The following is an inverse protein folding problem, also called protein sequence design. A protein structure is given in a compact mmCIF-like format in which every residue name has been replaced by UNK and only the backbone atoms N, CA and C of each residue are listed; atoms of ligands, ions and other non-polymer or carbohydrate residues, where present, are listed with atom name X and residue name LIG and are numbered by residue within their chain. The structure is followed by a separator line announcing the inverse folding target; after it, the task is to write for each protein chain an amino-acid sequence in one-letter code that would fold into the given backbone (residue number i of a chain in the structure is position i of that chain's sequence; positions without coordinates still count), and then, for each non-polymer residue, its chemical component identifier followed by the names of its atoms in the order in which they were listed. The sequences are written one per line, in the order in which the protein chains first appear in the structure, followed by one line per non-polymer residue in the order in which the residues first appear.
data_IF_141196276071
#
_entry.id   IF_141196276071
#
_cell.length_a   1.000
_cell.length_b   1.000
_cell.length_c   1.000
_cell.angle_alpha   90.00
_cell.angle_beta   90.00
_cell.angle_gamma   90.00
#
_symmetry.space_group_name_H-M   'P 1'
#
loop_
_entity.id
_entity.type
_entity.pdbx_description
1 polymer ?
#
# COMPACT_ATOMS: atom_id res chain seq x y z
N UNK A 1 0.18 -18.12 -10.13
CA UNK A 1 0.86 -16.87 -9.43
C UNK A 1 0.81 -16.26 -7.81
N UNK A 2 1.21 -16.05 -6.81
CA UNK A 2 1.54 -16.32 -5.42
C UNK A 2 0.68 -14.77 -5.04
N UNK A 3 -0.44 -14.91 -4.54
CA UNK A 3 -1.06 -13.94 -3.90
C UNK A 3 -0.50 -14.16 -2.35
N UNK A 4 -0.56 -12.91 -2.05
CA UNK A 4 -0.58 -13.10 -0.09
C UNK A 4 -1.66 -13.76 0.77
N UNK A 5 -2.39 -12.74 0.59
CA UNK A 5 -3.72 -13.01 1.62
C UNK A 5 -5.06 -12.71 0.69
N UNK A 6 -6.14 -13.15 0.39
CA UNK A 6 -7.45 -12.21 0.31
C UNK A 6 -7.68 -10.91 0.94
N UNK A 7 -7.04 -10.39 2.35
CA UNK A 7 -7.10 -9.39 3.41
C UNK A 7 -5.94 -8.75 2.92
N UNK A 8 -5.49 -9.14 2.29
CA UNK A 8 -3.74 -8.21 1.56
C UNK A 8 -4.36 -7.29 0.99
N UNK A 9 -4.39 -6.03 1.26
CA UNK A 9 -3.86 -4.83 -0.21
C UNK A 9 -3.37 -4.91 -1.41
N UNK A 10 -1.87 -4.86 -0.77
CA UNK A 10 -0.75 -4.69 -2.20
C UNK A 10 -1.04 -6.23 -2.84
N UNK A 11 -1.02 -7.04 -1.77
CA UNK A 11 -0.87 -8.84 -2.29
C UNK A 11 -1.76 -8.95 -2.48
N UNK A 12 -2.93 -8.57 -2.71
CA UNK A 12 -4.35 -9.17 -3.46
C UNK A 12 -5.54 -8.30 -3.95
N UNK A 13 -5.97 -7.35 -3.06
CA UNK A 13 -7.09 -6.60 -4.01
C UNK A 13 -6.86 -5.74 -4.65
N UNK A 14 -5.01 -4.73 -4.80
CA UNK A 14 -5.07 -3.96 -5.91
C UNK A 14 -4.62 -4.62 -6.89
N UNK A 15 -3.83 -5.56 -6.92
CA UNK A 15 -3.57 -6.56 -8.05
C UNK A 15 -4.72 -7.07 -8.71
N UNK A 16 -5.63 -7.30 -8.21
CA UNK A 16 -7.14 -7.62 -8.95
C UNK A 16 -7.65 -6.79 -9.62
N UNK A 17 -7.33 -5.57 -9.42
CA UNK A 17 -8.12 -4.28 -9.89
C UNK A 17 -7.13 -3.71 -10.70
N UNK A 18 -6.06 -3.44 -10.06
CA UNK A 18 -4.70 -2.45 -11.36
C UNK A 18 -4.67 -3.58 -12.26
N UNK A 19 -4.45 -5.12 -12.45
CA UNK A 19 -4.12 -5.27 -13.32
C UNK A 19 -5.50 -5.58 -14.65
N UNK A 20 -6.18 -5.58 -14.07
CA UNK A 20 -7.59 -5.35 -14.98
C UNK A 20 -7.77 -4.21 -16.35
N UNK A 21 -6.99 -3.15 -15.62
CA UNK A 21 -7.14 -1.84 -16.44
C UNK A 21 -5.67 -2.43 -17.08
N UNK A 22 -4.42 -3.27 -17.51
CA UNK A 22 -3.90 -4.05 -18.32
C UNK A 22 -4.37 -4.69 -19.03
N UNK A 23 -5.62 -5.05 -19.07
CA UNK A 23 -6.06 -6.31 -19.73
C UNK A 23 -5.49 -7.68 -19.02
N UNK A 24 -5.04 -7.94 -18.00
CA UNK A 24 -4.56 -9.34 -16.98
C UNK A 24 -5.90 -9.37 -15.98
N UNK A 25 -6.70 -10.23 -15.73
CA UNK A 25 -7.64 -10.83 -15.00
C UNK A 25 -7.14 -11.90 -14.20
N UNK A 26 -6.86 -11.58 -12.93
CA UNK A 26 -6.78 -12.64 -11.75
C UNK A 26 -7.91 -13.95 -11.79
N UNK A 27 -7.85 -15.15 -11.70
CA UNK A 27 -8.38 -16.34 -11.99
C UNK A 27 -9.17 -16.43 -13.48
N UNK A 28 -8.12 -16.07 -14.55
CA UNK A 28 -9.05 -16.03 -15.69
C UNK A 28 -7.43 -16.18 -16.40
N UNK A 29 -6.64 -15.17 -16.60
CA UNK A 29 -5.38 -15.41 -17.02
C UNK A 29 -4.41 -15.53 -16.88
N UNK A 30 -4.39 -15.88 -15.23
CA UNK A 30 -3.68 -16.82 -14.35
C UNK A 30 -4.33 -17.30 -13.02
N UNK A 31 -4.14 -18.38 -12.30
CA UNK A 31 -4.56 -19.18 -11.57
C UNK A 31 -3.83 -18.58 -10.07
N UNK A 32 -4.94 -18.16 -9.23
CA UNK A 32 -4.10 -17.18 -7.62
C UNK A 32 -4.25 -18.52 -6.46
N UNK A 33 -2.84 -17.88 -6.03
CA UNK A 33 -2.62 -18.86 -5.06
C UNK A 33 -2.31 -18.10 -3.93
N UNK A 34 -2.49 -18.44 -2.76
CA UNK A 34 -2.10 -18.05 -1.42
C UNK A 34 -1.27 -18.21 -0.39
N UNK A 35 0.42 -17.47 -0.90
CA UNK A 35 1.30 -18.14 0.10
C UNK A 35 0.79 -17.70 1.37
N UNK A 36 0.22 -16.81 1.82
CA UNK A 36 -0.04 -16.25 3.42
C UNK A 36 0.70 -15.11 3.45
N UNK A 37 2.06 -14.97 3.20
CA UNK A 37 3.03 -13.52 3.65
C UNK A 37 3.37 -13.69 2.54
N UNK A 38 3.74 -11.83 2.45
CA UNK A 38 5.04 -11.39 1.94
C UNK A 38 6.59 -12.07 1.43
N UNK A 39 6.94 -12.54 2.47
CA UNK A 39 7.76 -12.48 2.54
C UNK A 39 7.67 -14.33 1.85
N UNK A 40 6.68 -15.11 2.08
CA UNK A 40 6.61 -16.59 1.13
C UNK A 40 6.13 -16.26 0.01
N UNK A 41 5.64 -15.16 -0.36
CA UNK A 41 5.72 -15.48 -1.80
C UNK A 41 7.08 -14.47 -2.83
N UNK A 42 7.71 -13.64 -1.61
CA UNK A 42 8.91 -13.24 -2.36
C UNK A 42 10.05 -14.89 -2.73
N UNK A 43 9.74 -15.09 -1.60
CA UNK A 43 10.59 -16.27 -1.69
C UNK A 43 10.48 -17.44 -2.51
N UNK A 44 8.91 -18.10 -2.91
CA UNK A 44 8.68 -18.72 -3.44
C UNK A 44 9.08 -18.69 -5.37
N UNK A 45 9.22 -16.73 -5.49
CA UNK A 45 9.17 -16.45 -6.86
C UNK A 45 10.80 -16.74 -6.77
N UNK A 46 11.84 -16.46 -5.83
CA UNK A 46 13.10 -16.82 -6.00
C UNK A 46 13.68 -18.36 -6.23
N UNK A 47 13.26 -18.99 -5.58
CA UNK A 47 13.00 -20.94 -5.41
C UNK A 47 12.39 -21.11 -6.65
N UNK A 48 12.03 -20.21 -7.54
CA UNK A 48 10.94 -20.93 -8.87
C UNK A 48 9.59 -21.71 -8.62
N UNK A 49 9.32 -21.14 -7.17
CA UNK A 49 8.03 -22.34 -6.82
C UNK A 49 6.57 -21.61 -7.11
N UNK A 50 6.71 -20.46 -7.93
CA UNK A 50 6.09 -19.84 -7.78
C UNK A 50 6.54 -18.56 -9.00
N UNK A 51 5.66 -18.40 -10.59
CA UNK A 51 5.93 -17.52 -11.62
C UNK A 51 6.25 -16.39 -11.41
N UNK A 52 5.38 -16.01 -10.47
CA UNK A 52 5.48 -14.06 -10.22
C UNK A 52 4.94 -13.77 -8.98
N UNK A 53 5.04 -13.03 -8.15
CA UNK A 53 3.57 -12.78 -6.94
C UNK A 53 3.23 -11.34 -7.30
N UNK A 54 2.35 -10.68 -6.34
CA UNK A 54 2.66 -9.49 -6.11
C UNK A 54 2.57 -8.87 -4.39
N UNK A 55 3.30 -8.36 -4.48
CA UNK A 55 3.63 -7.57 -3.18
C UNK A 55 4.25 -6.10 -2.90
N UNK A 56 4.22 -6.00 -1.57
CA UNK A 56 4.47 -4.57 -0.97
C UNK A 56 5.82 -4.46 -1.31
N UNK A 57 6.54 -3.35 -1.81
CA UNK A 57 7.90 -3.30 -2.44
C UNK A 57 8.86 -3.12 -1.27
N UNK A 58 8.16 -2.38 -0.41
CA UNK A 58 9.05 -2.14 0.82
C UNK A 58 9.50 -3.32 1.59
N UNK A 59 8.76 -4.68 1.46
CA UNK A 59 9.08 -5.63 2.02
C UNK A 59 10.29 -6.72 0.78
N UNK A 60 10.07 -6.23 0.03
CA UNK A 60 10.92 -6.92 -1.14
C UNK A 60 12.22 -6.24 -0.70
N UNK A 61 12.54 -4.45 -0.96
CA UNK A 61 13.87 -4.42 -0.68
C UNK A 61 14.09 -4.72 1.42
N UNK A 62 13.41 -4.18 1.85
CA UNK A 62 13.85 -5.35 3.19
C UNK A 62 14.42 -6.30 3.23
N UNK A 63 14.43 -7.36 2.09
CA UNK A 63 14.44 -8.76 2.16
C UNK A 63 16.06 -8.61 1.52
N UNK A 64 15.74 -8.22 0.50
CA UNK A 64 16.87 -7.45 -0.69
C UNK A 64 18.23 -7.20 0.82
N UNK A 65 18.06 -5.95 1.34
CA UNK A 65 18.98 -5.25 2.16
C UNK A 65 19.28 -6.28 3.27
N UNK A 66 19.09 -6.85 3.67
CA UNK A 66 18.99 -8.61 4.54
C UNK A 66 19.92 -9.50 4.03
N UNK A 67 19.89 -9.61 2.46
CA UNK A 67 20.85 -10.75 1.69
C UNK A 67 19.87 -11.85 1.61
N UNK A 68 18.82 -11.69 1.97
CA UNK A 68 18.22 -13.01 1.57
C UNK A 68 18.05 -13.46 0.59
N UNK A 69 17.97 -12.95 -0.83
CA UNK A 69 18.47 -13.09 -2.26
C UNK A 69 19.04 -12.10 -2.69
N UNK A 70 19.74 -12.28 -4.08
CA UNK A 70 20.15 -11.34 -4.54
C UNK A 70 19.17 -10.01 -5.64
N UNK A 71 19.16 -9.20 -5.72
CA UNK A 71 17.94 -8.52 -6.38
C UNK A 71 17.85 -8.94 -7.91
N UNK A 72 19.03 -9.39 -8.68
CA UNK A 72 18.98 -9.89 -9.69
C UNK A 72 18.26 -11.52 -9.67
N UNK A 73 17.71 -12.23 -8.63
CA UNK A 73 16.70 -13.29 -8.88
C UNK A 73 15.37 -13.18 -8.74
N UNK A 74 15.50 -11.60 -9.01
CA UNK A 74 13.51 -11.22 -9.17
C UNK A 74 13.81 -10.30 -10.34
N UNK A 75 12.51 -10.07 -10.79
CA UNK A 75 12.45 -9.08 -11.90
C UNK A 75 11.50 -8.27 -11.47
N UNK A 76 11.07 -6.82 -11.21
CA UNK A 76 9.97 -6.18 -11.33
C UNK A 76 9.14 -5.80 -12.72
N UNK A 77 7.77 -6.30 -12.78
CA UNK A 77 7.34 -6.43 -13.66
C UNK A 77 6.01 -5.27 -14.07
N UNK A 78 5.61 -4.82 -12.93
CA UNK A 78 4.73 -3.68 -12.73
C UNK A 78 5.33 -3.29 -11.36
N UNK A 79 5.05 -1.68 -11.58
CA UNK A 79 4.57 -0.91 -10.55
C UNK A 79 3.82 0.09 -10.62
N UNK A 80 2.80 0.13 -9.17
CA UNK A 80 1.62 1.40 -8.76
C UNK A 80 2.44 2.17 -8.51
N UNK A 81 1.56 3.22 -9.08
CA UNK A 81 1.90 4.54 -8.15
C UNK A 81 1.71 4.19 -6.47
N UNK A 82 2.64 5.07 -5.64
CA UNK A 82 3.10 4.98 -4.65
C UNK A 82 1.93 5.36 -3.62
N UNK A 83 1.43 4.01 -2.92
CA UNK A 83 0.67 4.40 -1.91
C UNK A 83 0.93 5.20 -0.80
N UNK A 84 -0.33 6.04 -0.29
CA UNK A 84 0.14 7.59 0.53
C UNK A 84 0.92 6.49 2.14
N UNK A 85 1.77 7.23 2.92
CA UNK A 85 1.83 6.32 3.89
C UNK A 85 1.12 7.29 5.21
N UNK A 86 1.15 7.08 6.54
CA UNK A 86 0.66 7.91 7.27
C UNK A 86 0.07 9.53 6.84
N UNK A 87 -0.75 9.55 7.09
CA UNK A 87 -2.06 10.96 6.94
C UNK A 87 -2.42 11.39 7.63
N UNK A 88 -2.15 12.95 7.89
CA UNK A 88 -3.16 13.73 8.84
C UNK A 88 -4.32 14.56 8.50
N UNK A 89 -5.82 14.14 8.98
CA UNK A 89 -6.72 15.07 8.46
C UNK A 89 -7.23 15.92 9.24
N UNK A 90 -7.83 17.03 9.08
CA UNK A 90 -8.38 17.96 9.42
C UNK A 90 -9.75 17.81 9.14
N UNK A 91 -10.65 17.92 10.61
CA UNK A 91 -12.26 17.77 10.49
C UNK A 91 -12.83 18.43 9.80
N UNK A 92 -13.47 18.23 8.84
CA UNK A 92 -14.41 19.06 7.94
C UNK A 92 -14.48 20.06 8.30
N UNK A 93 -15.66 20.73 9.58
CA UNK A 93 -16.32 21.33 10.50
C UNK A 93 -15.63 21.90 11.37
N UNK A 94 -14.51 21.56 11.44
CA UNK A 94 -13.21 22.90 12.18
C UNK A 94 -13.20 23.86 11.83
N UNK A 95 -12.97 25.48 13.24
CA UNK A 95 -13.30 26.37 13.03
C UNK A 95 -12.28 26.69 11.73
N UNK A 96 -12.29 27.89 10.54
CA UNK A 96 -11.79 27.84 9.13
C UNK A 96 -9.66 28.43 9.98
N UNK A 97 -10.10 29.53 11.10
CA UNK A 97 -8.72 30.00 11.17
C UNK A 97 -7.99 28.66 12.17
N UNK A 98 -8.30 27.74 12.59
CA UNK A 98 -8.22 27.12 13.54
C UNK A 98 -7.29 25.72 11.95
N UNK A 99 -8.45 25.58 11.59
CA UNK A 99 -7.72 25.12 10.16
C UNK A 99 -6.18 25.13 9.59
N UNK A 100 -5.90 26.36 9.34
CA UNK A 100 -5.05 27.24 9.00
C UNK A 100 -3.81 27.64 10.10
N UNK A 101 -4.17 27.41 11.64
CA UNK A 101 -3.36 27.63 12.17
C UNK A 101 -2.67 25.89 12.19
N UNK A 102 -3.41 25.27 12.34
CA UNK A 102 -2.51 23.40 12.21
C UNK A 102 -2.03 23.13 11.09
N UNK A 103 -2.12 23.68 9.53
CA UNK A 103 -1.28 23.45 8.68
C UNK A 103 -0.67 24.41 8.54
N UNK A 104 -0.13 25.60 8.59
CA UNK A 104 0.73 26.15 9.08
C UNK A 104 1.82 25.39 10.34
N UNK A 105 1.21 25.14 11.73
CA UNK A 105 1.81 24.73 12.47
C UNK A 105 2.78 22.86 11.67
N UNK A 106 2.13 22.89 11.20
CA UNK A 106 2.81 20.98 10.36
C UNK A 106 3.80 21.46 8.82
N UNK A 107 3.40 22.54 8.21
CA UNK A 107 4.56 22.93 6.70
C UNK A 107 5.63 23.46 6.96
N UNK A 108 5.38 24.62 8.60
CA UNK A 108 6.31 25.10 9.23
C UNK A 108 7.26 24.45 9.91
N UNK A 109 6.80 23.29 9.85
CA UNK A 109 7.58 22.09 11.40
C UNK A 109 9.30 22.34 10.64
N UNK A 110 10.03 22.18 11.46
CA UNK A 110 11.56 21.71 11.33
C UNK A 110 12.24 20.60 11.40
N UNK A 111 11.18 19.64 10.60
CA UNK A 111 11.32 18.31 10.86
C UNK A 111 12.64 17.83 10.63
N UNK A 112 13.28 17.73 9.80
CA UNK A 112 15.33 17.01 10.57
C UNK A 112 15.58 17.97 11.59
N UNK A 113 15.69 19.28 12.34
CA UNK A 113 16.12 19.52 14.07
C UNK A 113 15.35 18.86 14.95
N UNK A 114 14.24 18.27 14.30
CA UNK A 114 13.23 17.37 15.65
C UNK A 114 13.54 15.99 16.30
N UNK A 115 13.24 15.74 17.12
CA UNK A 115 13.35 14.27 17.51
C UNK A 115 12.76 12.89 16.54
N UNK A 116 11.75 13.60 15.17
CA UNK A 116 11.30 12.42 14.62
C UNK A 116 12.13 12.41 13.51
N UNK A 117 13.34 12.95 13.26
CA UNK A 117 14.39 12.62 11.87
C UNK A 117 15.02 11.42 12.65
N UNK A 118 15.37 11.20 14.09
CA UNK A 118 16.04 10.14 14.42
C UNK A 118 15.27 8.64 13.33
N UNK A 119 13.59 8.65 14.32
CA UNK A 119 12.60 7.58 13.68
C UNK A 119 12.62 7.98 12.25
N UNK A 120 12.46 8.72 11.26
CA UNK A 120 11.57 8.99 10.18
C UNK A 120 13.27 9.52 9.26
N UNK A 121 13.79 8.50 9.44
CA UNK A 121 15.41 9.06 8.29
C UNK A 121 15.04 8.94 7.34
N UNK A 122 14.04 8.50 6.44
CA UNK A 122 13.43 9.08 4.89
C UNK A 122 12.63 9.89 4.77
N UNK A 123 12.37 10.77 6.21
CA UNK A 123 11.15 11.89 5.87
C UNK A 123 12.04 13.39 6.06
N UNK A 124 11.48 14.37 4.50
CA UNK A 124 12.17 15.34 5.03
C UNK A 124 11.21 16.65 5.79
N UNK A 125 9.76 16.08 6.08
CA UNK A 125 8.90 16.98 6.40
C UNK A 125 7.74 16.91 6.33
N UNK A 126 6.62 17.73 6.44
CA UNK A 126 5.34 17.58 5.93
C UNK A 126 4.86 18.25 4.57
N UNK A 127 4.05 17.44 4.14
CA UNK A 127 3.25 17.98 2.92
C UNK A 127 2.10 17.83 2.99
N UNK A 128 1.16 19.54 2.20
CA UNK A 128 -0.13 19.33 2.05
C UNK A 128 -0.47 18.72 0.64
N UNK A 129 -1.34 17.41 0.95
CA UNK A 129 -2.47 16.91 -0.03
C UNK A 129 -3.34 16.52 0.01
N UNK A 130 -3.74 16.70 -1.60
CA UNK A 130 -5.62 16.47 -1.90
C UNK A 130 -5.95 14.90 -1.65
N UNK A 131 -6.99 14.57 -0.59
CA UNK A 131 -7.23 13.02 -0.20
C UNK A 131 -7.37 12.63 -1.75
N UNK A 132 -8.47 13.46 -2.81
CA UNK A 132 -8.82 12.39 -4.15
C UNK A 132 -7.64 12.40 -4.69
N UNK A 133 -6.36 12.93 -5.11
CA UNK A 133 -5.85 12.80 -5.57
C UNK A 133 -4.27 12.14 -5.49
N UNK A 134 -4.21 12.17 -4.06
CA UNK A 134 -3.17 10.90 -3.22
C UNK A 134 -3.79 9.82 -3.46
N UNK A 135 -5.14 9.34 -3.08
CA UNK A 135 -5.79 8.45 -2.76
C UNK A 135 -6.36 7.64 -4.29
N UNK A 136 -6.22 7.97 -5.55
CA UNK A 136 -6.94 7.72 -6.49
C UNK A 136 -7.22 6.61 -5.92
N UNK A 137 -6.32 5.69 -6.47
CA UNK A 137 -5.95 4.21 -6.85
C UNK A 137 -6.58 3.48 -5.78
N UNK A 138 -6.52 4.17 -4.67
CA UNK A 138 -7.52 3.31 -2.72
C UNK A 138 -9.14 3.44 -3.02
N UNK A 139 -9.52 4.46 -3.69
CA UNK A 139 -10.56 4.60 -4.07
C UNK A 139 -11.52 4.22 -4.88
N UNK A 140 -10.66 4.38 -6.18
CA UNK A 140 -11.01 3.21 -7.22
C UNK A 140 -10.59 1.56 -6.72
N UNK A 141 -10.11 0.88 -6.06
CA UNK A 141 -9.74 0.09 -5.61
C UNK A 141 -10.99 -0.33 -4.75
N UNK A 142 -11.34 0.69 -3.50
CA UNK A 142 -12.60 0.44 -2.83
C UNK A 142 -13.62 0.55 -3.62
N UNK A 143 -14.27 1.22 -4.65
CA UNK A 143 -15.01 1.21 -5.42
C UNK A 143 -15.34 -0.10 -5.99
N UNK A 144 -14.61 -0.31 -6.46
CA UNK A 144 -14.28 -1.81 -7.25
C UNK A 144 -14.20 -2.65 -6.08
N UNK A 145 -14.15 -2.57 -5.08
CA UNK A 145 -14.23 -4.05 -4.12
C UNK A 145 -15.43 -4.51 -4.30
N UNK A 146 -16.65 -3.88 -3.79
CA UNK A 146 -18.11 -3.94 -3.49
C UNK A 146 -17.96 -3.87 -1.82
N UNK A 147 -17.19 -3.60 -1.27
CA UNK A 147 -17.04 -3.00 0.07
C UNK A 147 -17.78 -2.25 0.36
N UNK A 148 -18.95 -2.48 1.57
CA UNK A 148 -19.57 -1.54 2.09
C UNK A 148 -19.52 -1.12 3.73
N UNK A 149 -18.83 -0.02 3.70
CA UNK A 149 -18.69 0.49 4.97
C UNK A 149 -19.95 1.12 6.09
N UNK A 150 -21.04 -0.01 5.95
CA UNK A 150 -22.37 0.10 7.15
C UNK A 150 -21.94 -0.40 8.20
N UNK A 151 -22.76 -0.31 9.37
CA UNK A 151 -22.20 -0.50 10.63
C UNK A 151 -22.54 -2.44 10.54
N UNK A 152 -23.41 -3.05 9.21
CA UNK A 152 -23.45 -4.06 9.14
C UNK A 152 -22.33 -5.03 7.93
N UNK A 153 -21.51 -4.20 7.15
CA UNK A 153 -20.63 -4.29 6.63
C UNK A 153 -19.03 -4.36 7.49
N UNK A 154 -19.44 -3.66 8.46
CA UNK A 154 -18.17 -3.07 9.52
C UNK A 154 -18.11 -4.71 10.54
N UNK A 155 -19.30 -4.89 10.89
CA UNK A 155 -19.20 -6.43 11.85
C UNK A 155 -19.04 -7.68 10.81
N UNK A 156 -19.62 -7.83 9.68
CA UNK A 156 -18.61 -8.63 8.74
C UNK A 156 -17.07 -8.56 8.54
N UNK A 157 -16.38 -7.40 8.61
CA UNK A 157 -15.21 -7.57 8.44
C UNK A 157 -14.50 -7.94 10.06
N UNK A 158 -15.02 -7.79 11.11
CA UNK A 158 -14.61 -8.33 12.31
C UNK A 158 -14.34 -10.11 12.36
N UNK A 159 -15.13 -10.86 11.26
CA UNK A 159 -15.30 -12.50 11.75
C UNK A 159 -14.43 -13.11 11.16
N UNK A 160 -13.45 -12.94 9.87
CA UNK A 160 -11.94 -12.92 9.46
C UNK A 160 -10.90 -13.18 10.31
#
# INVERSE_FOLDING_TARGET
VAHVAPSSNSGDTAPRILFKEKGIVPGKDYEVLYSGKHDNSIMGVVNKDYDAAPIASSVLERMADRGMFKRDDVRIVYESAPFPRTAFGIAHDLNPELQAKIKEAFLSFDFLKSGLAKEFKDTKGFKELSYKAAWSDIIVIQRESGISYTQDGLAKLKGD
#
